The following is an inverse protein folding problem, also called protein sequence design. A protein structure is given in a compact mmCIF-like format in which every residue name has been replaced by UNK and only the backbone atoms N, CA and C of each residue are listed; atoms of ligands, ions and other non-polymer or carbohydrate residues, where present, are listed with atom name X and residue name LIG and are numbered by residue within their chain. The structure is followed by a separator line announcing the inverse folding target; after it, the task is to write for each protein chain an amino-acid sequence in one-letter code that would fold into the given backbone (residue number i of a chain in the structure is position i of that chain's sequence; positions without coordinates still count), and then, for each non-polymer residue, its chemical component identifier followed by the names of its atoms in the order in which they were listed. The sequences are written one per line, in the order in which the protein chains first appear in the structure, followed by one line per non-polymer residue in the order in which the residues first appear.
data_IF_736569165793
#
_entry.id   IF_736569165793
#
_cell.length_a   1.000
_cell.length_b   1.000
_cell.length_c   1.000
_cell.angle_alpha   90.00
_cell.angle_beta   90.00
_cell.angle_gamma   90.00
#
_symmetry.space_group_name_H-M   'P 1'
#
loop_
_entity.id
_entity.type
_entity.pdbx_description
1 polymer ?
#
# COMPACT_ATOMS: atom_id res chain seq x y z
N UNK A 1 25.06 -1.03 57.49
CA UNK A 1 23.88 -0.65 56.18
C UNK A 1 24.03 -1.22 55.29
N UNK A 2 23.54 -1.96 54.19
CA UNK A 2 23.60 -2.37 52.98
C UNK A 2 23.33 -1.73 52.03
N UNK A 3 23.94 -1.07 51.21
CA UNK A 3 23.85 -0.20 50.21
C UNK A 3 23.49 -0.50 49.02
N UNK A 4 21.98 -1.45 48.45
CA UNK A 4 21.80 -1.52 47.16
C UNK A 4 21.91 -1.10 45.85
N UNK A 5 22.90 -1.20 44.77
CA UNK A 5 23.11 -0.28 43.87
C UNK A 5 21.80 -0.25 42.84
N UNK A 6 21.33 0.97 42.94
CA UNK A 6 20.31 1.22 42.44
C UNK A 6 20.37 1.15 40.53
N UNK A 7 20.26 0.18 39.91
CA UNK A 7 19.32 -0.62 38.91
C UNK A 7 19.05 0.74 37.79
N UNK A 8 20.39 1.46 36.97
CA UNK A 8 19.51 2.44 36.04
C UNK A 8 18.27 1.37 35.20
N UNK A 9 16.92 2.35 35.52
CA UNK A 9 16.24 1.68 34.60
C UNK A 9 16.08 2.73 33.21
N UNK A 10 16.70 2.41 31.98
CA UNK A 10 16.38 2.87 31.23
C UNK A 10 15.52 2.80 30.77
N UNK A 11 14.39 3.53 30.29
CA UNK A 11 13.21 3.66 29.86
C UNK A 11 13.62 3.34 28.33
N UNK A 12 13.21 1.76 27.89
CA UNK A 12 12.92 1.56 26.67
C UNK A 12 12.00 2.26 26.28
N UNK A 13 12.01 3.04 25.06
CA UNK A 13 10.85 3.93 24.49
C UNK A 13 10.50 3.20 23.25
N UNK A 14 9.95 2.26 23.69
CA UNK A 14 9.29 1.48 22.53
C UNK A 14 7.95 1.83 21.83
N UNK A 15 8.40 2.70 20.73
CA UNK A 15 7.37 3.40 19.71
C UNK A 15 6.73 2.86 18.71
N UNK A 16 5.62 2.14 19.01
CA UNK A 16 4.59 1.57 18.08
C UNK A 16 5.19 2.54 16.57
N UNK A 17 5.61 1.36 15.22
CA UNK A 17 5.36 2.28 14.04
C UNK A 17 3.78 1.92 14.09
N UNK A 18 3.83 2.47 12.59
CA UNK A 18 1.88 2.09 12.56
C UNK A 18 1.86 1.05 11.71
N UNK A 19 1.05 0.78 12.52
CA UNK A 19 0.79 -1.12 12.30
C UNK A 19 0.86 -1.66 13.47
N UNK A 20 1.30 -1.87 14.63
CA UNK A 20 1.67 -1.94 15.81
C UNK A 20 1.21 -1.94 17.04
N UNK A 21 0.08 -2.72 17.56
CA UNK A 21 -0.38 -2.59 18.81
C UNK A 21 0.34 -2.94 19.45
N UNK A 22 0.31 -2.56 20.81
CA UNK A 22 0.86 -2.75 22.13
C UNK A 22 -0.09 -3.08 23.49
N UNK A 23 0.13 -3.98 23.62
CA UNK A 23 -0.88 -4.33 24.96
C UNK A 23 -0.06 -4.66 26.21
N UNK A 24 -0.86 -4.72 27.57
CA UNK A 24 -0.34 -5.27 28.62
C UNK A 24 -1.70 -6.66 28.91
N UNK A 25 -1.55 -7.70 28.94
CA UNK A 25 -2.35 -8.36 29.75
C UNK A 25 -1.68 -8.92 30.70
N UNK A 26 -2.05 -8.67 31.78
CA UNK A 26 -1.27 -9.35 33.49
C UNK A 26 0.38 -9.02 33.70
N UNK A 27 1.16 -9.65 33.78
CA UNK A 27 2.80 -9.56 33.65
C UNK A 27 3.38 -9.79 32.35
N UNK A 28 2.21 -10.21 31.33
CA UNK A 28 2.46 -10.28 29.78
C UNK A 28 2.43 -8.69 28.70
N UNK A 29 3.56 -9.02 27.98
CA UNK A 29 3.38 -7.65 26.92
C UNK A 29 2.81 -8.58 26.00
N UNK A 30 1.63 -8.01 25.07
CA UNK A 30 1.24 -8.36 23.88
C UNK A 30 1.52 -7.54 23.08
N UNK A 31 2.10 -7.87 21.72
CA UNK A 31 2.20 -7.33 20.75
C UNK A 31 1.45 -7.64 19.57
N UNK A 32 0.27 -7.18 19.30
CA UNK A 32 -0.44 -7.27 18.10
C UNK A 32 -0.09 -6.70 17.22
N UNK A 33 -0.70 -6.94 15.75
CA UNK A 33 -0.04 -6.12 14.22
C UNK A 33 -1.26 -6.23 13.79
N UNK A 34 -1.63 -4.52 13.47
CA UNK A 34 -2.73 -4.06 12.72
C UNK A 34 -2.68 -4.32 11.32
N UNK A 35 -3.18 -5.23 11.16
CA UNK A 35 -3.11 -5.57 9.22
C UNK A 35 -3.62 -4.90 8.14
N UNK A 36 -4.61 -4.10 8.70
CA UNK A 36 -5.45 -3.35 7.94
C UNK A 36 -4.65 -1.71 7.89
N UNK A 37 -4.00 -1.39 8.89
CA UNK A 37 -3.31 -0.08 8.84
C UNK A 37 -1.51 -0.22 8.37
N UNK A 38 -1.41 -1.77 7.73
CA UNK A 38 -0.20 -1.90 7.12
C UNK A 38 -0.53 -2.25 5.97
N UNK A 39 -1.80 -2.56 5.09
CA UNK A 39 -2.06 -2.76 4.00
C UNK A 39 -2.40 -1.04 3.78
N UNK A 40 -3.00 -0.46 4.62
CA UNK A 40 -3.26 1.19 4.15
C UNK A 40 -1.97 1.76 3.34
N UNK A 41 -0.99 1.37 4.19
CA UNK A 41 0.52 2.08 3.87
C UNK A 41 1.36 0.97 2.86
N UNK A 42 0.74 0.03 2.41
CA UNK A 42 1.25 -0.73 1.35
C UNK A 42 1.03 -0.54 0.28
N UNK A 43 1.79 -0.04 -0.83
CA UNK A 43 1.51 0.23 -2.43
C UNK A 43 0.95 -1.14 -3.01
N UNK A 44 -0.30 -1.03 -3.85
CA UNK A 44 -0.82 -2.49 -4.40
C UNK A 44 0.60 -2.83 -5.17
N UNK A 45 0.43 -3.69 -5.86
CA UNK A 45 1.82 -4.48 -6.68
C UNK A 45 1.02 -4.16 -8.29
N UNK A 46 1.74 -3.95 -9.42
CA UNK A 46 0.81 -3.99 -10.34
C UNK A 46 0.16 -4.88 -10.93
N UNK A 47 0.22 -5.87 -10.66
CA UNK A 47 -0.36 -7.09 -10.88
C UNK A 47 -2.18 -6.81 -9.93
N UNK A 48 -1.72 -6.93 -8.96
CA UNK A 48 -2.95 -6.13 -7.78
C UNK A 48 -3.98 -5.40 -8.13
N UNK A 49 -2.90 -4.45 -8.73
CA UNK A 49 -4.14 -3.36 -9.56
C UNK A 49 -4.71 -3.76 -10.14
N UNK A 50 -4.17 -4.33 -11.25
CA UNK A 50 -4.85 -4.67 -12.31
C UNK A 50 -5.84 -5.83 -12.43
N UNK A 51 -5.81 -6.66 -11.45
CA UNK A 51 -6.57 -7.49 -10.74
C UNK A 51 -7.81 -6.86 -10.36
N UNK A 52 -7.58 -5.83 -9.31
CA UNK A 52 -8.82 -4.82 -8.96
C UNK A 52 -9.38 -4.39 -10.00
N UNK A 53 -8.54 -3.41 -10.93
CA UNK A 53 -9.41 -3.10 -11.93
C UNK A 53 -10.45 -3.37 -13.00
N UNK A 54 -9.88 -5.11 -13.11
CA UNK A 54 -10.60 -5.79 -14.01
C UNK A 54 -11.82 -6.15 -13.27
N UNK A 55 -11.51 -6.67 -11.60
CA UNK A 55 -12.85 -6.79 -11.04
C UNK A 55 -13.93 -5.39 -11.09
N UNK A 56 -13.32 -4.84 -11.08
CA UNK A 56 -14.34 -3.56 -10.82
C UNK A 56 -14.81 -2.92 -12.27
N UNK A 57 -14.43 -3.25 -13.08
CA UNK A 57 -14.50 -2.34 -14.50
C UNK A 57 -13.57 -4.00 -15.43
N UNK A 58 -14.97 -4.85 -15.93
CA UNK A 58 -14.08 -5.83 -16.79
C UNK A 58 -14.09 -4.88 -18.05
N UNK A 59 -12.71 -5.34 -18.57
CA UNK A 59 -11.99 -5.23 -20.39
C UNK A 59 -11.38 -4.01 -20.12
N UNK A 60 -11.28 -3.19 -18.73
CA UNK A 60 -10.49 -1.69 -18.95
C UNK A 60 -9.15 -2.41 -18.71
N UNK A 61 -8.56 -3.47 -18.55
CA UNK A 61 -6.92 -3.45 -18.74
C UNK A 61 -6.93 -3.56 -20.12
N UNK A 62 -7.84 -4.43 -21.13
CA UNK A 62 -6.92 -4.00 -22.34
C UNK A 62 -7.55 -2.31 -23.45
N UNK A 63 -8.09 -1.86 -22.67
CA UNK A 63 -8.54 -0.50 -23.15
C UNK A 63 -7.15 0.38 -22.36
N UNK A 64 -6.91 0.37 -21.25
CA UNK A 64 -5.71 0.81 -20.63
C UNK A 64 -4.42 0.56 -21.50
N UNK A 65 -4.12 -1.02 -21.75
CA UNK A 65 -3.18 -1.40 -22.70
C UNK A 65 -2.92 -0.55 -23.95
N UNK A 66 -4.06 -0.51 -24.19
CA UNK A 66 -4.70 -0.10 -26.18
C UNK A 66 -4.16 1.68 -25.91
N UNK A 67 -4.45 1.80 -25.18
CA UNK A 67 -3.91 3.23 -24.62
C UNK A 67 -2.59 3.94 -24.30
N UNK A 68 -1.80 2.69 -24.04
CA UNK A 68 -0.18 3.01 -23.42
C UNK A 68 0.49 4.21 -24.67
N UNK A 69 0.93 4.50 -24.56
CA UNK A 69 2.02 5.42 -25.71
C UNK A 69 3.04 4.57 -26.29
N UNK A 70 3.45 4.16 -27.27
CA UNK A 70 4.72 3.35 -28.42
C UNK A 70 5.75 3.65 -27.63
N UNK A 71 6.21 5.20 -27.72
CA UNK A 71 7.48 6.17 -27.11
C UNK A 71 8.17 5.12 -25.95
N UNK A 72 9.42 4.68 -25.56
CA UNK A 72 9.84 4.15 -24.48
C UNK A 72 10.22 5.29 -23.26
N UNK A 73 10.28 6.54 -23.70
CA UNK A 73 11.25 7.55 -23.66
C UNK A 73 9.18 8.22 -22.28
N UNK A 74 8.50 7.67 -22.87
CA UNK A 74 7.08 8.12 -21.88
C UNK A 74 7.19 8.19 -20.89
N UNK A 75 6.90 8.53 -19.45
CA UNK A 75 6.88 8.45 -18.89
C UNK A 75 5.37 7.24 -18.21
N UNK A 76 4.43 7.64 -18.94
CA UNK A 76 3.35 6.28 -18.69
C UNK A 76 3.73 4.86 -19.13
N UNK A 77 4.49 5.07 -20.24
CA UNK A 77 4.96 3.65 -20.88
C UNK A 77 6.10 3.04 -19.93
N UNK A 78 6.84 3.73 -19.64
CA UNK A 78 8.24 3.40 -18.54
C UNK A 78 7.41 2.80 -17.05
N UNK A 79 6.13 3.46 -16.52
CA UNK A 79 5.22 3.01 -15.47
C UNK A 79 4.30 1.91 -15.90
N UNK A 80 4.15 2.13 -16.88
CA UNK A 80 3.48 0.59 -17.52
C UNK A 80 4.05 -0.42 -17.69
N UNK A 81 5.33 -0.98 -18.06
CA UNK A 81 6.21 -1.47 -18.06
C UNK A 81 7.53 -2.16 -17.11
N UNK A 82 7.67 -1.22 -15.94
CA UNK A 82 8.84 -0.80 -15.21
C UNK A 82 8.07 -0.93 -13.68
N UNK A 83 7.35 -0.47 -13.28
CA UNK A 83 6.54 -0.48 -11.86
C UNK A 83 5.97 -1.50 -11.26
N UNK A 84 6.87 -1.96 -10.72
CA UNK A 84 6.60 -3.01 -9.42
C UNK A 84 5.30 -2.46 -8.44
N UNK A 85 5.14 -1.49 -7.80
CA UNK A 85 3.94 -0.73 -7.48
C UNK A 85 3.61 0.17 -8.06
N UNK A 86 1.69 0.13 -7.49
CA UNK A 86 1.48 1.45 -8.39
C UNK A 86 0.83 2.02 -7.12
N UNK A 87 1.35 4.10 -7.09
CA UNK A 87 1.04 4.70 -5.99
C UNK A 87 -0.35 5.27 -7.08
N UNK A 88 -1.34 5.71 -5.83
CA UNK A 88 -2.70 6.44 -6.63
C UNK A 88 -2.01 8.16 -7.27
N UNK A 89 -1.17 9.11 -6.57
CA UNK A 89 -0.69 9.92 -7.37
C UNK A 89 0.99 9.71 -8.82
N UNK A 90 0.57 8.42 -8.88
CA UNK A 90 2.25 7.60 -9.77
C UNK A 90 1.34 7.95 -11.27
N UNK A 91 2.46 8.23 -12.38
CA UNK A 91 1.93 8.27 -13.63
C UNK A 91 0.95 6.76 -14.69
N UNK A 92 0.77 5.38 -13.53
CA UNK A 92 0.43 4.81 -14.28
C UNK A 92 -1.07 4.68 -13.60
N UNK A 93 -1.13 5.41 -12.48
CA UNK A 93 -2.64 5.29 -11.92
C UNK A 93 -3.81 6.70 -12.51
N UNK A 94 -2.73 7.81 -12.76
CA UNK A 94 -3.52 8.73 -13.12
C UNK A 94 -3.85 8.83 -14.66
N UNK A 95 -2.70 7.87 -15.34
CA UNK A 95 -2.96 7.66 -16.64
C UNK A 95 -4.53 6.40 -16.56
N UNK A 96 -4.29 5.73 -15.90
CA UNK A 96 -5.55 4.81 -15.85
C UNK A 96 -6.99 5.54 -15.74
N UNK A 97 -7.24 6.58 -14.51
CA UNK A 97 -7.99 7.63 -14.33
C UNK A 97 -8.52 8.15 -15.42
N UNK A 98 -7.20 8.90 -16.08
CA UNK A 98 -7.74 10.12 -17.71
C UNK A 98 -8.37 8.94 -18.61
N UNK A 99 -7.81 7.76 -18.77
CA UNK A 99 -8.21 6.82 -20.35
C UNK A 99 -9.47 6.16 -19.97
N UNK A 100 -9.70 5.94 -18.78
CA UNK A 100 -10.84 5.34 -18.47
C UNK A 100 -12.32 6.25 -17.59
N UNK A 101 -11.43 7.67 -17.07
CA UNK A 101 -12.73 9.07 -16.83
C UNK A 101 -12.91 8.37 -15.27
N UNK A 102 -12.22 7.68 -14.53
CA UNK A 102 -12.13 7.55 -13.19
C UNK A 102 -12.50 9.18 -12.21
N UNK A 103 -13.36 8.74 -11.23
CA UNK A 103 -13.15 9.62 -10.58
C UNK A 103 -11.77 9.74 -9.41
N UNK A 104 -11.66 10.49 -8.72
CA UNK A 104 -10.82 10.28 -7.52
C UNK A 104 -10.87 9.14 -6.35
N UNK A 105 -12.34 9.50 -6.40
CA UNK A 105 -12.75 8.18 -5.59
C UNK A 105 -12.80 7.24 -5.60
N UNK A 106 -12.92 7.26 -6.96
CA UNK A 106 -13.02 5.55 -7.73
C UNK A 106 -11.49 4.62 -7.64
N UNK A 107 -10.66 5.69 -8.23
CA UNK A 107 -8.88 5.43 -8.16
C UNK A 107 -8.90 4.66 -6.76
N UNK A 108 -9.44 5.33 -5.84
CA UNK A 108 -9.13 5.36 -4.16
C UNK A 108 -9.42 3.67 -4.38
N UNK A 109 -10.80 3.95 -4.49
CA UNK A 109 -11.44 2.34 -4.28
C UNK A 109 -10.69 1.48 -4.86
N UNK A 110 -10.32 1.65 -6.05
CA UNK A 110 -9.59 0.41 -6.72
C UNK A 110 -7.89 0.46 -6.08
N UNK A 111 -7.70 1.16 -5.43
CA UNK A 111 -6.13 1.29 -4.82
C UNK A 111 -6.25 0.19 -3.28
N UNK A 112 -7.26 0.54 -2.81
CA UNK A 112 -7.58 0.11 -1.56
C UNK A 112 -8.28 -1.50 -1.96
N UNK A 113 -9.08 -1.82 -2.82
CA UNK A 113 -9.71 -3.38 -3.29
C UNK A 113 -8.35 -3.99 -3.58
N UNK A 114 -7.20 -3.26 -4.27
CA UNK A 114 -5.66 -4.24 -4.95
C UNK A 114 -4.92 -4.49 -3.42
N UNK A 115 -4.75 -3.69 -2.49
CA UNK A 115 -4.39 -4.02 -1.82
C UNK A 115 -4.96 -5.47 -1.14
N UNK A 116 -5.87 -5.22 -1.24
CA UNK A 116 -6.07 -6.77 -0.32
C UNK A 116 -6.19 -7.98 -1.41
N UNK A 117 -6.02 -8.07 -2.68
CA UNK A 117 -6.06 -8.58 -3.04
C UNK A 117 -4.57 -9.85 -3.00
N UNK A 118 -4.50 -11.12 -2.54
CA UNK A 118 -3.37 -12.04 -2.47
C UNK A 118 -2.86 -12.61 -3.77
N UNK A 119 -1.60 -12.18 -4.32
CA UNK A 119 -1.33 -13.30 -5.43
C UNK A 119 -0.09 -14.59 -5.05
#
# INVERSE_FOLDING_TARGET
MGSYPVRPTFPIDVRPGPGVITGRVGASLQIGVDIGTIAQNLKPSRNQFFTALETAYPGASATVMAAVPSDPSDPVNRAFTGSLLVAGTGPLAQFVKTTLGLTDNQLATILDAARLITE
#
